data_IF_886011985624
#
_entry.id   IF_886011985624
#
_cell.length_a   1.000
_cell.length_b   1.000
_cell.length_c   1.000
_cell.angle_alpha   90.00
_cell.angle_beta   90.00
_cell.angle_gamma   90.00
#
_symmetry.space_group_name_H-M   'P 1'
#
loop_
_entity.id
_entity.type
_entity.pdbx_description
1 polymer ?
#
# COMPACT_ATOMS: atom_id res chain seq x y z
N UNK A 1 -13.79 -16.05 -11.26
CA UNK A 1 -12.79 -17.02 -11.50
C UNK A 1 -12.42 -16.38 -12.93
N UNK A 2 -12.91 -16.17 -14.19
CA UNK A 2 -12.56 -15.83 -14.84
C UNK A 2 -11.32 -14.98 -15.29
N UNK A 3 -11.56 -13.68 -14.27
CA UNK A 3 -10.54 -12.65 -13.95
C UNK A 3 -9.07 -13.58 -13.56
N UNK A 4 -9.43 -14.36 -12.46
CA UNK A 4 -8.44 -15.10 -11.84
C UNK A 4 -7.59 -16.15 -12.87
N UNK A 5 -7.91 -16.54 -14.05
CA UNK A 5 -7.67 -17.57 -14.86
C UNK A 5 -6.53 -16.97 -15.78
N UNK A 6 -7.37 -15.58 -16.45
CA UNK A 6 -6.73 -14.47 -17.20
C UNK A 6 -5.52 -13.92 -16.63
N UNK A 7 -5.74 -13.35 -15.27
CA UNK A 7 -4.29 -12.42 -14.65
C UNK A 7 -3.22 -14.14 -14.56
N UNK A 8 -3.63 -14.94 -14.17
CA UNK A 8 -2.19 -15.90 -14.12
C UNK A 8 -2.03 -16.40 -15.36
N UNK A 9 -2.88 -16.54 -16.41
CA UNK A 9 -1.92 -16.40 -17.93
C UNK A 9 -1.32 -15.72 -18.18
N UNK A 10 -1.29 -14.22 -17.97
CA UNK A 10 -0.43 -13.12 -18.18
C UNK A 10 0.52 -13.18 -17.00
N UNK A 11 0.54 -13.49 -16.12
CA UNK A 11 1.73 -13.67 -14.97
C UNK A 11 2.39 -14.60 -15.40
N UNK A 12 1.82 -15.82 -15.75
CA UNK A 12 2.84 -16.55 -16.07
C UNK A 12 3.86 -16.22 -17.35
N UNK A 13 3.37 -15.74 -18.20
CA UNK A 13 3.93 -15.13 -19.27
C UNK A 13 4.93 -14.08 -19.06
N UNK A 14 4.99 -13.18 -18.11
CA UNK A 14 5.29 -11.96 -17.55
C UNK A 14 5.90 -11.92 -15.96
N UNK A 15 7.00 -12.66 -15.54
CA UNK A 15 7.81 -12.79 -15.07
C UNK A 15 8.38 -11.65 -13.66
N UNK A 16 8.69 -10.85 -14.76
CA UNK A 16 8.99 -9.39 -14.13
C UNK A 16 7.91 -8.59 -13.74
N UNK A 17 6.26 -9.10 -13.93
CA UNK A 17 5.23 -8.53 -12.79
C UNK A 17 5.51 -9.01 -11.65
N UNK A 18 5.93 -8.13 -10.70
CA UNK A 18 5.68 -8.57 -9.46
C UNK A 18 4.34 -8.48 -8.36
N UNK A 19 4.05 -8.52 -7.32
CA UNK A 19 2.99 -8.89 -6.76
C UNK A 19 2.59 -7.08 -6.69
N UNK A 20 3.77 -6.23 -6.39
CA UNK A 20 3.51 -4.92 -6.16
C UNK A 20 3.33 -4.58 -7.52
N UNK A 21 3.11 -4.53 -8.72
CA UNK A 21 3.09 -4.04 -9.57
C UNK A 21 1.61 -4.66 -10.37
N UNK A 22 0.51 -5.08 -9.81
CA UNK A 22 -0.97 -5.25 -9.89
C UNK A 22 -1.56 -4.39 -9.29
N UNK A 23 -1.99 -3.16 -9.89
CA UNK A 23 -2.93 -2.36 -9.26
C UNK A 23 -3.81 -1.72 -10.25
N UNK A 24 -4.47 -0.53 -9.72
CA UNK A 24 -5.79 -0.53 -10.58
C UNK A 24 -5.40 1.05 -10.87
N UNK A 25 -6.84 1.66 -11.56
CA UNK A 25 -6.08 3.03 -11.72
C UNK A 25 -5.72 3.89 -11.19
N UNK A 26 -6.76 4.43 -9.55
CA UNK A 26 -6.60 4.92 -8.52
C UNK A 26 -5.43 4.72 -7.57
N UNK A 27 -4.49 3.70 -7.82
CA UNK A 27 -3.19 3.93 -7.58
C UNK A 27 -2.23 4.30 -8.49
N UNK A 28 -2.54 4.62 -9.76
CA UNK A 28 -2.06 5.04 -10.74
C UNK A 28 -2.43 6.95 -11.29
N UNK A 29 -3.45 7.12 -11.10
CA UNK A 29 -4.04 8.57 -11.15
C UNK A 29 -5.01 8.55 -9.72
N UNK A 30 -4.43 8.77 -8.78
CA UNK A 30 -4.97 9.49 -7.15
C UNK A 30 -5.47 10.58 -7.06
N UNK A 31 -6.99 10.75 -7.07
CA UNK A 31 -8.15 11.82 -7.29
C UNK A 31 -8.32 12.39 -8.43
N UNK A 32 -7.84 11.74 -9.43
CA UNK A 32 -8.43 11.83 -10.55
C UNK A 32 -9.31 10.20 -10.59
N UNK A 33 -8.90 9.01 -10.32
CA UNK A 33 -9.79 7.87 -10.62
C UNK A 33 -9.93 7.32 -9.26
N UNK A 34 -11.13 6.64 -9.63
CA UNK A 34 -11.19 5.47 -8.28
C UNK A 34 -11.55 4.33 -8.43
N UNK A 35 -11.58 3.95 -9.72
CA UNK A 35 -11.60 2.73 -10.29
C UNK A 35 -10.17 1.62 -10.03
N UNK A 36 -10.99 0.12 -9.89
CA UNK A 36 -11.56 -0.41 -9.93
C UNK A 36 -12.39 0.05 -8.75
N UNK A 37 -12.17 0.09 -7.72
CA UNK A 37 -12.95 0.58 -6.25
C UNK A 37 -12.71 -0.12 -5.30
N UNK A 38 -14.09 0.40 -4.17
CA UNK A 38 -13.81 -0.26 -2.76
C UNK A 38 -13.92 -2.02 -2.56
N UNK A 39 -14.89 -2.06 -3.72
CA UNK A 39 -15.73 -3.72 -3.92
C UNK A 39 -14.94 -4.47 -4.62
N UNK A 40 -14.00 -4.43 -5.66
CA UNK A 40 -12.87 -5.00 -5.96
C UNK A 40 -12.23 -5.93 -4.96
N UNK A 41 -12.18 -7.55 -5.10
CA UNK A 41 -11.70 -7.96 -4.33
C UNK A 41 -10.23 -8.45 -4.58
N UNK A 42 -9.33 -7.49 -4.15
CA UNK A 42 -7.94 -7.92 -4.10
C UNK A 42 -7.02 -8.59 -2.96
N UNK A 43 -8.32 -9.22 -1.77
CA UNK A 43 -7.83 -9.82 -1.09
C UNK A 43 -7.92 -11.25 -1.78
N UNK A 44 -8.98 -11.54 -2.44
CA UNK A 44 -9.25 -12.92 -3.00
C UNK A 44 -7.92 -13.02 -4.18
N UNK A 45 -7.72 -12.26 -4.85
CA UNK A 45 -6.80 -12.34 -5.94
C UNK A 45 -5.78 -12.62 -5.30
N UNK A 46 -5.45 -11.91 -4.17
CA UNK A 46 -4.25 -12.42 -3.59
C UNK A 46 -3.94 -13.55 -3.16
N UNK A 47 -5.13 -14.06 -2.60
CA UNK A 47 -5.37 -15.67 -2.32
C UNK A 47 -5.15 -16.43 -3.21
N UNK A 48 -5.10 -16.52 -4.35
CA UNK A 48 -5.01 -16.86 -5.88
C UNK A 48 -3.65 -16.91 -6.70
N UNK A 49 -2.92 -16.08 -5.72
CA UNK A 49 -1.51 -15.92 -6.12
C UNK A 49 -1.25 -14.39 -7.05
N UNK A 50 -2.22 -13.61 -7.14
CA UNK A 50 -2.21 -12.35 -7.81
C UNK A 50 -2.27 -11.05 -7.17
N UNK A 51 -1.06 -10.15 -7.12
CA UNK A 51 -1.03 -9.16 -6.85
C UNK A 51 -0.45 -9.11 -5.38
N UNK A 52 -0.71 -7.74 -4.38
CA UNK A 52 0.18 -8.10 -3.01
C UNK A 52 -1.16 -7.75 -1.71
N UNK A 53 -0.25 -8.11 -0.84
CA UNK A 53 -1.07 -8.00 0.73
C UNK A 53 -0.64 -8.02 1.72
N UNK A 54 -0.38 -7.56 2.91
CA UNK A 54 -0.03 -7.74 3.66
C UNK A 54 -0.23 -8.45 4.75
N UNK A 55 0.52 -8.93 5.62
CA UNK A 55 0.54 -10.10 6.60
C UNK A 55 -0.37 -9.75 8.11
N UNK A 56 -1.50 -10.27 8.63
CA UNK A 56 -2.11 -9.53 9.43
C UNK A 56 -1.55 -9.42 11.38
N UNK A 57 -0.28 -10.32 11.21
CA UNK A 57 0.44 -10.42 12.39
C UNK A 57 1.35 -8.73 12.64
N UNK A 58 2.18 -9.16 11.01
CA UNK A 58 2.47 -7.65 10.68
C UNK A 58 1.89 -6.03 11.14
N UNK A 59 0.82 -5.96 10.14
CA UNK A 59 -0.35 -4.80 10.61
C UNK A 59 -0.35 -4.72 12.47
N UNK A 60 -0.71 -5.77 12.56
CA UNK A 60 -1.07 -5.68 14.79
C UNK A 60 0.77 -5.27 14.78
N UNK A 61 1.52 -5.63 14.75
CA UNK A 61 2.83 -5.59 15.42
C UNK A 61 3.08 -3.88 15.11
N UNK A 62 3.05 -2.99 13.59
CA UNK A 62 3.22 -1.45 14.03
C UNK A 62 1.83 -0.97 14.26
N UNK A 63 1.01 -1.39 14.31
CA UNK A 63 -0.68 -0.76 15.17
C UNK A 63 -0.10 0.03 16.28
N UNK A 64 -0.25 -1.60 17.23
CA UNK A 64 0.42 -1.21 18.53
C UNK A 64 1.74 -0.51 18.42
N UNK A 65 2.85 -0.39 18.00
CA UNK A 65 4.11 0.47 17.54
C UNK A 65 3.47 1.75 17.86
N UNK A 66 2.91 2.18 16.57
CA UNK A 66 2.12 3.29 16.42
C UNK A 66 1.32 4.09 17.20
N UNK A 67 0.72 3.35 17.81
CA UNK A 67 -0.28 3.74 19.08
C UNK A 67 0.02 3.83 20.05
N UNK A 68 1.52 3.50 20.96
CA UNK A 68 1.77 3.32 21.61
C UNK A 68 3.24 4.39 21.97
N UNK A 69 4.00 4.61 20.81
CA UNK A 69 5.02 5.39 20.47
C UNK A 69 4.48 6.09 19.70
N UNK A 70 5.22 7.29 18.66
CA UNK A 70 5.27 8.11 18.02
C UNK A 70 4.97 7.52 16.67
N UNK A 71 4.10 8.33 15.91
CA UNK A 71 4.16 7.80 14.31
C UNK A 71 5.06 8.39 13.44
N UNK A 72 5.47 7.81 12.37
CA UNK A 72 6.20 8.01 11.55
C UNK A 72 5.61 9.98 10.94
N UNK A 73 6.72 10.89 10.57
CA UNK A 73 6.58 12.01 10.13
C UNK A 73 5.49 11.67 8.84
N UNK A 74 4.86 13.11 8.22
CA UNK A 74 4.14 13.39 7.01
C UNK A 74 5.35 12.53 5.92
N UNK A 75 6.23 13.37 5.86
CA UNK A 75 7.80 13.38 4.85
C UNK A 75 8.28 11.88 5.08
N UNK A 76 7.89 10.79 6.27
CA UNK A 76 8.23 9.57 6.40
C UNK A 76 7.53 8.23 5.67
N UNK A 77 5.82 8.83 5.88
CA UNK A 77 4.24 8.13 4.96
C UNK A 77 4.75 8.70 3.58
N UNK A 78 5.12 10.01 3.35
CA UNK A 78 5.27 9.98 1.91
C UNK A 78 6.28 8.83 0.74
N UNK A 79 7.63 8.89 2.09
CA UNK A 79 8.94 8.29 1.71
C UNK A 79 8.24 7.13 1.61
N UNK A 80 7.52 6.12 2.39
CA UNK A 80 6.94 4.74 2.34
C UNK A 80 6.29 4.78 1.43
N UNK A 81 4.89 5.33 0.42
CA UNK A 81 4.24 5.08 -0.16
C UNK A 81 4.73 5.27 -1.52
N UNK A 82 5.86 6.40 -1.48
CA UNK A 82 7.23 6.30 -3.46
C UNK A 82 7.53 4.89 -2.62
N UNK A 83 8.33 4.79 -1.78
CA UNK A 83 9.28 3.63 -2.05
C UNK A 83 8.31 1.90 -2.28
N UNK A 84 7.20 2.18 -1.81
CA UNK A 84 6.29 0.72 -2.41
C UNK A 84 6.20 1.17 -3.60
N UNK A 85 5.71 2.25 -4.55
CA UNK A 85 5.45 2.44 -5.66
C UNK A 85 4.77 3.28 -6.46
N UNK A 86 4.10 4.38 -5.36
CA UNK A 86 3.05 5.33 -5.40
C UNK A 86 3.77 6.60 -6.33
N UNK A 87 3.14 7.28 -7.24
CA UNK A 87 4.14 9.05 -7.66
C UNK A 87 3.91 9.68 -6.95
N UNK A 88 3.73 9.42 -5.84
CA UNK A 88 3.65 10.48 -4.53
C UNK A 88 5.27 11.74 -4.79
N UNK A 89 5.30 12.67 -4.49
CA UNK A 89 6.11 14.07 -4.16
C UNK A 89 6.06 14.31 -2.71
N UNK A 90 7.74 14.37 -2.70
CA UNK A 90 8.18 14.18 -1.15
C UNK A 90 8.05 16.33 -0.65
N UNK A 91 6.86 16.21 -0.10
CA UNK A 91 6.31 17.54 0.18
C UNK A 91 6.69 17.84 1.70
N UNK A 92 6.65 16.93 2.43
CA UNK A 92 7.01 16.71 3.82
C UNK A 92 5.28 16.96 4.49
N UNK A 93 4.27 17.94 3.45
CA UNK A 93 3.19 18.37 4.06
C UNK A 93 2.08 17.12 3.74
N UNK A 94 1.01 17.47 4.92
CA UNK A 94 -0.45 16.36 4.75
C UNK A 94 -1.22 17.65 3.52
N UNK A 95 -1.02 17.29 2.39
CA UNK A 95 -1.33 17.96 1.50
C UNK A 95 -2.26 17.56 0.52
N UNK A 96 -3.18 18.15 -0.50
CA UNK A 96 -4.43 17.47 -1.27
C UNK A 96 -3.28 16.32 -2.02
N UNK A 97 -2.23 16.39 -2.46
CA UNK A 97 -1.63 15.05 -2.82
C UNK A 97 -1.65 13.94 -1.76
N UNK A 98 -1.38 14.08 -0.77
CA UNK A 98 -0.72 12.97 0.34
C UNK A 98 -2.41 13.06 0.64
N UNK A 99 -3.42 13.45 0.66
CA UNK A 99 -4.84 12.56 0.86
C UNK A 99 -5.10 11.85 -0.16
N UNK A 100 -4.91 12.22 -1.24
CA UNK A 100 -5.34 11.75 -2.74
C UNK A 100 -4.43 10.23 -2.91
N UNK A 101 -3.42 9.99 -2.31
CA UNK A 101 -2.85 9.02 -2.48
C UNK A 101 -2.76 7.75 -1.14
N UNK A 102 -2.92 8.92 -0.19
CA UNK A 102 -3.22 7.63 1.00
C UNK A 102 -4.91 7.06 0.62
N UNK A 103 -5.64 7.87 0.67
CA UNK A 103 -7.31 7.38 -0.07
C UNK A 103 -6.74 5.98 -1.17
N UNK A 104 -6.34 6.50 -2.22
CA UNK A 104 -5.52 5.20 -3.20
C UNK A 104 -5.56 4.11 -2.92
N UNK A 105 -4.37 3.88 -1.70
CA UNK A 105 -4.12 3.44 -0.91
C UNK A 105 -4.98 2.42 -0.14
N UNK A 106 -5.78 3.22 0.53
CA UNK A 106 -6.91 2.35 1.54
C UNK A 106 -7.86 1.81 0.37
N UNK A 107 -8.12 2.80 -0.88
CA UNK A 107 -8.71 1.80 -1.58
C UNK A 107 -8.66 0.52 -1.96
N UNK A 108 -7.09 0.00 -2.43
CA UNK A 108 -6.74 -0.98 -2.34
C UNK A 108 -6.50 -2.04 -1.20
N UNK A 109 -5.89 -1.55 -0.08
CA UNK A 109 -5.53 -2.41 1.18
C UNK A 109 -6.53 -2.05 2.44
N UNK A 110 -7.19 -1.54 2.37
CA UNK A 110 -8.17 -1.29 3.52
C UNK A 110 -9.39 -0.26 2.81
N UNK A 111 -10.48 -1.11 1.89
CA UNK A 111 -11.93 -0.59 1.81
C UNK A 111 -12.57 0.09 2.50
N UNK A 112 -12.88 -0.86 3.95
CA UNK A 112 -13.46 -0.26 4.50
C UNK A 112 -13.58 0.84 5.47
N UNK A 113 -12.53 1.66 4.78
CA UNK A 113 -12.03 2.87 5.34
C UNK A 113 -11.53 3.72 4.71
N UNK A 114 -12.30 4.70 3.88
CA UNK A 114 -11.37 5.58 2.37
C UNK A 114 -11.17 7.38 2.63
N UNK A 115 -11.12 7.21 3.54
CA UNK A 115 -10.88 8.46 3.97
C UNK A 115 -9.53 9.30 4.18
N UNK A 116 -8.39 8.92 3.36
CA UNK A 116 -7.57 9.71 3.22
C UNK A 116 -6.76 10.10 4.31
N UNK A 117 -7.10 9.49 5.69
CA UNK A 117 -6.41 10.07 6.59
C UNK A 117 -5.19 9.12 7.27
N UNK A 118 -4.12 9.91 7.63
CA UNK A 118 -3.04 8.83 8.03
C UNK A 118 -3.29 8.37 9.40
N UNK A 119 -4.34 7.97 9.54
CA UNK A 119 -4.03 6.84 11.33
C UNK A 119 -2.99 5.96 11.38
N UNK A 120 -3.07 5.43 12.48
CA UNK A 120 -1.90 4.77 13.10
C UNK A 120 -1.84 2.85 12.42
N UNK A 121 -3.90 2.51 12.06
CA UNK A 121 -4.01 1.46 11.43
C UNK A 121 -3.40 1.89 9.67
N UNK A 122 -3.65 2.57 8.92
CA UNK A 122 -3.19 2.89 7.60
C UNK A 122 -1.79 2.99 7.77
N UNK A 123 -1.29 3.16 8.31
CA UNK A 123 0.41 3.77 8.34
C UNK A 123 1.17 2.00 8.82
N UNK A 124 0.45 1.64 9.84
CA UNK A 124 0.48 -0.05 10.16
C UNK A 124 0.80 -1.04 8.89
N UNK A 125 -0.71 -0.75 7.69
CA UNK A 125 -0.59 -1.56 6.88
C UNK A 125 0.52 -0.96 6.06
N UNK A 126 0.75 0.02 5.63
CA UNK A 126 1.69 0.11 4.61
C UNK A 126 3.01 -0.26 5.11
N UNK A 127 3.49 0.27 6.47
CA UNK A 127 4.57 -0.69 6.91
C UNK A 127 4.60 -1.84 6.69
N UNK A 128 3.34 -2.47 6.93
CA UNK A 128 3.36 -4.35 7.18
C UNK A 128 4.04 -4.71 5.03
N UNK A 129 3.15 -3.60 4.19
CA UNK A 129 3.98 -4.19 2.89
C UNK A 129 5.02 -4.04 2.63
N UNK A 130 5.25 -3.25 3.08
CA UNK A 130 7.25 -2.46 3.16
C UNK A 130 8.02 -3.65 3.65
N UNK A 131 7.26 -4.21 5.11
CA UNK A 131 8.25 -5.10 5.03
C UNK A 131 8.20 -6.51 4.66
N UNK A 132 7.13 -6.63 4.18
CA UNK A 132 6.91 -8.06 3.20
C UNK A 132 7.67 -7.85 1.82
N UNK A 133 7.61 -6.60 0.80
CA UNK A 133 8.05 -6.73 -0.18
C UNK A 133 9.05 -5.90 -0.29
N UNK A 134 9.58 -4.83 0.26
CA UNK A 134 10.46 -4.11 0.27
C UNK A 134 11.51 -3.76 1.57
N UNK A 135 11.99 -4.91 1.89
CA UNK A 135 12.25 -5.21 3.94
C UNK A 135 13.66 -4.71 4.11
N UNK A 136 14.29 -4.61 3.35
CA UNK A 136 15.51 -3.32 2.94
C UNK A 136 15.55 -2.19 2.90
N UNK A 137 14.43 -1.31 2.69
CA UNK A 137 14.51 0.01 3.25
C UNK A 137 13.98 0.32 4.44
N UNK A 138 13.87 -0.56 5.70
CA UNK A 138 13.64 -0.73 6.92
C UNK A 138 14.44 -0.95 7.74
N UNK A 139 14.98 -0.35 8.88
CA UNK A 139 16.12 -0.83 10.08
C UNK A 139 15.58 -1.55 10.85
N UNK A 140 16.24 -2.14 11.95
CA UNK A 140 15.41 -3.28 12.81
C UNK A 140 14.78 -2.72 13.80
N UNK A 141 14.44 -1.55 13.82
CA UNK A 141 13.50 -0.48 14.73
C UNK A 141 12.22 -0.60 14.28
N UNK A 142 12.17 -0.67 12.40
CA UNK A 142 11.22 -1.00 11.14
C UNK A 142 11.38 1.02 11.10
N UNK A 143 12.26 1.51 10.94
CA UNK A 143 12.06 2.67 10.83
C UNK A 143 12.60 3.03 9.75
N UNK A 144 12.36 3.56 8.67
CA UNK A 144 12.37 4.06 7.09
C UNK A 144 13.27 4.06 6.48
N UNK A 145 14.42 3.55 5.97
CA UNK A 145 15.12 4.50 5.24
C UNK A 145 14.94 5.29 4.00
N UNK A 146 14.80 6.29 4.18
CA UNK A 146 14.27 7.44 2.98
C UNK A 146 15.98 8.22 2.25
N UNK A 147 16.12 7.66 0.89
CA UNK A 147 17.20 8.68 0.31
C UNK A 147 16.49 9.80 -0.28
#
# INVERSE_FOLDING_TARGET
>A
QLLIALSKQILDRHLEITPTRVIGHADIQPGVKSDPGPKFPWYTLHQHGIGAWYEHETVNKYWLKFTEEAMPSIAQIQCGLKSYGYGIELTGEYDEQTYDFIRAFQLHFQPWQTDGRTDSKTVATLWALLEKYFPNILDAEGRLQCQ
#
